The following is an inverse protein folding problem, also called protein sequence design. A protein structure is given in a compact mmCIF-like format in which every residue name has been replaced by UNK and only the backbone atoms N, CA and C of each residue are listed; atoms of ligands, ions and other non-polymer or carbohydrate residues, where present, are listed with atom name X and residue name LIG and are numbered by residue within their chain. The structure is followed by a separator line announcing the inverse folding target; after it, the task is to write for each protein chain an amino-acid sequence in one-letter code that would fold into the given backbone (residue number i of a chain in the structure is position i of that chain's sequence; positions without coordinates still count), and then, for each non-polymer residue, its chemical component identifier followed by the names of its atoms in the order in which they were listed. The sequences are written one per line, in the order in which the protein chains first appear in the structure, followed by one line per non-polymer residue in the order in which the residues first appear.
data_IF_090203238995
#
_entry.id   IF_090203238995
#
_cell.length_a   1.000
_cell.length_b   1.000
_cell.length_c   1.000
_cell.angle_alpha   90.00
_cell.angle_beta   90.00
_cell.angle_gamma   90.00
#
_symmetry.space_group_name_H-M   'P 1'
#
loop_
_entity.id
_entity.type
_entity.pdbx_description
1 polymer ?
#
# COMPACT_ATOMS: atom_id res chain seq x y z
N UNK A 1 -4.24 -12.75 2.02
CA UNK A 1 -3.71 -12.19 2.81
C UNK A 1 -2.33 -11.87 3.28
N UNK A 2 -2.11 -10.77 4.05
CA UNK A 2 -0.85 -10.18 4.63
C UNK A 2 -0.47 -11.13 5.62
N UNK A 3 0.42 -12.10 6.23
CA UNK A 3 0.69 -12.87 7.18
C UNK A 3 0.93 -11.71 8.55
N UNK A 4 0.10 -12.11 9.40
CA UNK A 4 0.29 -10.93 10.80
C UNK A 4 -0.77 -10.20 10.47
N UNK A 5 -1.71 -9.41 9.30
CA UNK A 5 -3.07 -8.87 9.51
C UNK A 5 -4.13 -8.96 9.69
N UNK A 6 -4.64 -8.58 11.10
CA UNK A 6 -5.73 -8.87 11.43
C UNK A 6 -7.20 -8.64 10.44
N UNK A 7 -7.07 -8.11 9.04
CA UNK A 7 -8.23 -7.39 8.09
C UNK A 7 -7.49 -7.06 6.95
N UNK A 8 -8.59 -6.75 5.99
CA UNK A 8 -8.31 -6.04 4.80
C UNK A 8 -8.19 -4.39 4.56
N UNK A 9 -8.05 -3.67 4.03
CA UNK A 9 -7.75 -2.20 3.63
C UNK A 9 -8.13 -1.44 2.33
N UNK A 10 -8.90 -0.70 2.49
CA UNK A 10 -9.11 0.38 1.52
C UNK A 10 -8.47 1.68 1.92
N UNK A 11 -7.89 2.37 0.62
CA UNK A 11 -7.88 3.52 0.85
C UNK A 11 -7.82 4.47 -0.37
N UNK A 12 -8.86 4.94 0.13
CA UNK A 12 -9.18 6.15 -1.45
C UNK A 12 -8.10 7.31 -1.22
N UNK A 13 -7.52 7.56 -1.90
CA UNK A 13 -6.47 8.70 -2.39
C UNK A 13 -6.84 9.95 -2.75
N UNK A 14 -8.17 9.89 -3.65
CA UNK A 14 -9.01 11.25 -4.00
C UNK A 14 -9.72 11.71 -3.03
N UNK A 15 -10.25 11.30 -1.89
CA UNK A 15 -10.82 11.55 -0.89
C UNK A 15 -10.03 11.44 -0.10
N UNK A 16 -9.23 11.24 0.65
CA UNK A 16 -7.90 10.95 1.80
C UNK A 16 -8.77 10.27 2.90
N UNK A 17 -9.17 8.87 2.77
CA UNK A 17 -9.95 8.34 3.30
C UNK A 17 -9.19 6.88 3.23
N UNK A 18 -9.15 6.48 4.66
CA UNK A 18 -9.23 4.53 4.56
C UNK A 18 -9.93 4.09 5.71
N UNK A 19 -9.74 2.88 5.34
CA UNK A 19 -10.75 2.18 6.44
C UNK A 19 -10.21 0.70 6.38
N UNK A 20 -9.99 0.36 7.65
CA UNK A 20 -9.66 -1.14 7.72
C UNK A 20 -10.70 -2.02 8.15
N UNK A 21 -11.22 -3.35 7.42
CA UNK A 21 -12.01 -4.19 8.35
C UNK A 21 -11.49 -5.24 8.74
N UNK A 22 -11.95 -5.45 9.97
CA UNK A 22 -11.29 -6.50 10.53
C UNK A 22 -12.78 -7.21 10.93
N UNK A 23 -12.88 -8.26 10.45
CA UNK A 23 -13.87 -9.28 10.07
C UNK A 23 -14.06 -10.48 11.16
N UNK A 24 -13.14 -10.62 11.59
CA UNK A 24 -13.21 -11.66 12.98
C UNK A 24 -14.05 -10.71 14.34
N UNK A 25 -13.93 -9.32 14.05
CA UNK A 25 -14.48 -8.51 15.28
C UNK A 25 -15.68 -7.62 14.69
N UNK A 26 -16.19 -7.37 13.30
CA UNK A 26 -17.15 -7.01 12.63
C UNK A 26 -16.66 -5.56 13.00
N UNK A 27 -15.64 -5.29 12.88
CA UNK A 27 -15.30 -3.83 13.08
C UNK A 27 -14.86 -3.12 12.40
N UNK A 28 -15.27 -1.61 11.64
CA UNK A 28 -14.45 -1.25 10.23
C UNK A 28 -14.01 0.08 11.27
N UNK A 29 -12.71 -0.03 10.84
CA UNK A 29 -11.79 1.39 11.54
C UNK A 29 -11.71 2.38 10.30
N UNK A 30 -12.40 3.58 11.21
CA UNK A 30 -11.85 4.82 9.79
C UNK A 30 -10.75 5.31 10.07
N UNK A 31 -9.71 5.63 8.90
CA UNK A 31 -8.38 6.58 9.79
C UNK A 31 -8.29 7.57 8.31
N UNK A 32 -7.62 8.64 8.71
CA UNK A 32 -7.16 9.47 7.67
C UNK A 32 -6.05 8.99 6.96
N UNK A 33 -6.13 9.29 5.67
CA UNK A 33 -4.45 9.19 4.73
C UNK A 33 -3.51 10.06 5.77
N UNK A 34 -2.11 9.22 5.96
CA UNK A 34 -1.06 9.95 6.64
C UNK A 34 -1.51 10.65 7.65
N UNK A 35 -0.48 11.04 8.68
CA UNK A 35 -0.59 11.67 9.40
C UNK A 35 -0.35 10.71 10.87
N UNK A 36 -0.31 10.94 11.94
CA UNK A 36 -0.12 10.32 13.30
C UNK A 36 -1.36 9.62 13.85
N UNK A 37 -1.05 8.11 13.40
CA UNK A 37 -2.06 7.03 13.45
C UNK A 37 -3.11 7.11 12.37
N UNK A 38 -2.37 7.40 11.08
CA UNK A 38 -3.05 6.93 9.76
C UNK A 38 -2.11 5.90 8.74
N UNK A 39 -3.14 5.57 7.78
CA UNK A 39 -2.75 4.74 7.06
C UNK A 39 -1.48 5.14 5.66
N UNK A 40 -0.34 5.05 6.25
CA UNK A 40 1.00 4.91 5.16
C UNK A 40 0.79 4.58 4.47
N UNK A 41 0.74 5.32 2.76
CA UNK A 41 1.46 5.11 1.57
C UNK A 41 2.86 4.61 1.74
N UNK A 42 3.53 3.59 0.90
CA UNK A 42 5.24 3.13 0.61
C UNK A 42 5.32 4.85 -0.12
N UNK A 43 5.97 5.55 0.44
CA UNK A 43 6.73 6.57 -0.10
C UNK A 43 8.63 6.46 -0.22
N UNK A 44 8.62 7.28 -1.28
CA UNK A 44 9.70 6.97 -1.37
C UNK A 44 10.72 8.51 -0.72
N UNK A 45 11.96 8.36 -0.93
CA UNK A 45 12.38 9.82 0.37
C UNK A 45 12.84 10.72 -1.06
N UNK A 46 13.41 11.81 -0.89
CA UNK A 46 13.54 12.86 -1.53
C UNK A 46 15.25 12.56 -2.08
N UNK A 47 16.09 11.48 -1.66
CA UNK A 47 17.43 10.61 -2.28
C UNK A 47 16.97 9.85 -3.43
N UNK A 48 15.61 8.77 -3.79
CA UNK A 48 15.36 8.18 -4.14
C UNK A 48 15.91 8.41 -5.91
N UNK A 49 16.63 7.32 -6.37
CA UNK A 49 16.85 7.54 -7.46
C UNK A 49 16.35 6.40 -8.54
N UNK A 50 15.73 6.48 -9.29
CA UNK A 50 15.19 5.83 -10.41
C UNK A 50 16.10 5.25 -11.79
N UNK A 51 15.76 3.90 -12.08
CA UNK A 51 16.54 4.27 -13.29
C UNK A 51 15.91 3.16 -14.26
N UNK A 52 15.53 3.57 -15.34
CA UNK A 52 14.75 2.46 -16.61
C UNK A 52 16.05 1.16 -16.58
N UNK A 53 15.39 -0.22 -16.45
CA UNK A 53 16.18 -1.11 -16.98
C UNK A 53 15.99 -2.39 -17.95
N UNK A 54 14.81 -1.54 -18.29
CA UNK A 54 14.50 -2.07 -19.58
C UNK A 54 13.23 -3.29 -20.05
N UNK A 55 12.82 -4.07 -20.33
CA UNK A 55 11.29 -4.54 -20.59
C UNK A 55 10.97 -5.79 -20.32
N UNK A 56 10.02 -6.68 -20.25
CA UNK A 56 9.61 -7.52 -19.78
C UNK A 56 8.35 -8.59 -19.97
N UNK A 57 8.06 -9.65 -19.92
CA UNK A 57 7.02 -10.06 -19.88
C UNK A 57 6.00 -10.74 -18.43
N UNK A 58 5.73 -10.70 -17.79
CA UNK A 58 5.30 -10.96 -16.33
C UNK A 58 3.52 -11.70 -16.62
N UNK A 59 2.96 -12.96 -16.00
CA UNK A 59 1.77 -12.97 -16.37
C UNK A 59 0.76 -12.91 -17.22
N UNK A 60 2.04 -13.09 -18.68
CA UNK A 60 1.23 -12.63 -19.82
C UNK A 60 1.31 -10.92 -20.33
N UNK A 61 1.96 -10.30 -19.39
CA UNK A 61 1.65 -8.71 -19.71
C UNK A 61 3.02 -8.23 -19.67
N UNK A 62 3.25 -7.18 -20.67
CA UNK A 62 4.52 -6.62 -20.88
C UNK A 62 4.83 -5.32 -19.83
N UNK A 63 5.78 -5.62 -19.20
CA UNK A 63 6.40 -4.23 -18.56
C UNK A 63 7.56 -3.53 -18.42
N UNK A 64 8.05 -2.58 -18.06
CA UNK A 64 9.49 -1.71 -17.75
C UNK A 64 9.67 -2.27 -16.44
N UNK A 65 10.86 -3.00 -16.65
CA UNK A 65 11.91 -2.68 -15.47
C UNK A 65 11.55 -1.20 -14.83
N UNK A 66 12.26 -1.02 -13.66
CA UNK A 66 12.74 0.40 -13.07
C UNK A 66 13.31 -0.37 -11.46
N UNK A 67 14.48 0.56 -11.41
CA UNK A 67 15.50 -0.25 -10.52
C UNK A 67 15.14 1.44 -9.77
N UNK A 68 15.13 1.24 -8.55
CA UNK A 68 15.10 2.23 -6.98
C UNK A 68 16.46 2.06 -6.76
N UNK A 69 16.96 3.15 -6.12
CA UNK A 69 17.87 2.91 -4.99
C UNK A 69 17.67 4.18 -3.61
N UNK A 70 18.17 3.98 -2.77
CA UNK A 70 17.90 4.86 -2.09
C UNK A 70 18.44 4.75 -0.36
N UNK A 71 19.74 5.14 -0.29
CA UNK A 71 20.39 4.48 0.87
C UNK A 71 21.15 3.54 1.10
N UNK A 72 20.33 2.52 1.39
CA UNK A 72 21.02 1.12 1.90
C UNK A 72 19.51 0.13 1.18
N UNK A 73 18.52 0.69 0.70
CA UNK A 73 17.26 0.60 0.26
C UNK A 73 17.69 0.52 -1.54
N UNK A 74 17.33 -0.84 -1.85
CA UNK A 74 17.51 -1.13 -3.18
C UNK A 74 16.70 -2.00 -4.33
N UNK A 75 16.02 -2.15 -5.51
CA UNK A 75 15.39 -3.30 -5.90
C UNK A 75 14.53 -2.84 -7.21
N UNK A 76 14.06 -3.35 -8.04
CA UNK A 76 13.54 -3.56 -9.12
C UNK A 76 11.97 -3.63 -9.16
N UNK A 77 11.30 -3.02 -9.86
CA UNK A 77 9.47 -3.63 -9.84
C UNK A 77 9.59 -3.70 -11.67
N UNK A 78 8.95 -4.62 -12.17
CA UNK A 78 8.18 -4.55 -13.06
C UNK A 78 6.68 -3.85 -13.17
N UNK A 79 6.86 -2.84 -14.15
CA UNK A 79 5.25 -2.46 -13.69
C UNK A 79 4.51 -1.97 -15.61
N UNK A 80 3.73 -2.46 -15.35
CA UNK A 80 2.73 -2.23 -16.75
C UNK A 80 2.95 -0.92 -17.27
N UNK A 81 2.98 -0.51 -18.62
CA UNK A 81 2.39 1.00 -18.92
C UNK A 81 1.27 1.78 -17.91
N UNK A 82 0.44 1.36 -17.51
CA UNK A 82 -0.65 1.84 -16.56
C UNK A 82 -0.40 1.65 -14.86
N UNK A 83 0.54 1.29 -15.00
CA UNK A 83 0.88 1.20 -13.81
C UNK A 83 1.01 -0.20 -12.72
N UNK A 84 0.42 -1.04 -13.27
CA UNK A 84 0.27 -2.22 -12.28
C UNK A 84 1.79 -3.06 -12.73
N UNK A 85 2.21 -3.20 -10.54
CA UNK A 85 3.32 -4.41 -10.83
C UNK A 85 3.14 -5.38 -10.67
N UNK A 86 3.58 -6.01 -11.55
CA UNK A 86 3.72 -7.56 -12.18
C UNK A 86 4.99 -8.71 -11.02
N UNK A 87 5.78 -7.51 -11.12
CA UNK A 87 7.06 -8.60 -10.13
C UNK A 87 7.68 -7.05 -9.39
N UNK A 88 8.27 -7.39 -8.06
CA UNK A 88 9.52 -6.75 -7.29
C UNK A 88 10.31 -8.04 -6.42
N UNK A 89 11.73 -7.27 -6.66
CA UNK A 89 12.20 -8.02 -5.22
C UNK A 89 13.32 -6.44 -5.12
N UNK A 90 13.87 -6.81 -3.91
CA UNK A 90 14.46 -5.85 -3.56
C UNK A 90 15.05 -6.00 -1.98
N UNK A 91 15.68 -5.25 -1.44
CA UNK A 91 16.26 -4.82 0.18
C UNK A 91 15.55 -3.47 0.61
N UNK A 92 15.10 -3.90 1.61
CA UNK A 92 13.81 -2.71 2.34
C UNK A 92 14.24 -3.02 3.58
N UNK A 93 15.08 -1.51 4.06
CA UNK A 93 15.19 -1.89 6.67
C UNK A 93 15.62 -3.41 6.56
N UNK A 94 17.05 -3.60 5.81
CA UNK A 94 17.88 -4.61 6.09
C UNK A 94 17.08 -6.10 5.50
N UNK A 95 15.74 -5.98 5.05
CA UNK A 95 15.13 -7.45 4.59
C UNK A 95 15.35 -7.41 3.28
N UNK A 96 15.70 -8.66 2.76
CA UNK A 96 15.55 -8.87 1.14
C UNK A 96 13.90 -9.44 0.88
N UNK A 97 13.18 -9.41 -0.27
CA UNK A 97 12.11 -9.82 -0.21
C UNK A 97 11.67 -9.57 -1.85
N UNK A 98 10.78 -10.10 -1.95
CA UNK A 98 10.58 -10.07 -3.66
C UNK A 98 8.76 -10.95 -3.75
N UNK A 99 8.20 -10.49 -4.90
CA UNK A 99 6.71 -11.28 -5.22
C UNK A 99 6.57 -10.74 -6.78
N UNK A 100 6.34 -12.09 -7.42
CA UNK A 100 5.36 -12.03 -8.82
C UNK A 100 4.52 -12.40 -9.43
N UNK A 101 3.41 -12.04 -9.67
CA UNK A 101 2.04 -12.20 -10.10
C UNK A 101 1.94 -13.59 -11.20
N UNK A 102 1.73 -14.10 -10.42
CA UNK A 102 1.32 -15.37 -11.35
C UNK A 102 0.29 -15.36 -12.52
N UNK A 103 -0.80 -14.76 -12.43
CA UNK A 103 -1.99 -14.24 -13.41
C UNK A 103 -2.03 -13.07 -13.27
N UNK A 104 -2.99 -12.17 -13.81
CA UNK A 104 -3.21 -11.27 -13.79
C UNK A 104 -4.37 -10.56 -15.05
N UNK A 105 -5.40 -10.51 -14.58
CA UNK A 105 -6.88 -10.38 -15.75
C UNK A 105 -7.54 -8.59 -15.40
N UNK A 106 -7.52 -8.35 -16.40
CA UNK A 106 -8.27 -6.96 -16.79
C UNK A 106 -9.75 -7.20 -16.92
N UNK A 107 -10.45 -6.59 -15.73
CA UNK A 107 -11.64 -6.36 -15.88
C UNK A 107 -12.33 -5.52 -14.64
N UNK A 108 -13.76 -5.17 -15.18
CA UNK A 108 -14.22 -4.10 -14.30
C UNK A 108 -14.46 -4.74 -12.67
N UNK A 109 -14.69 -3.70 -11.73
CA UNK A 109 -14.70 -4.51 -9.91
C UNK A 109 -15.86 -4.00 -9.66
N UNK A 110 -15.83 -5.12 -8.84
CA UNK A 110 -17.48 -4.49 -8.53
C UNK A 110 -17.05 -3.45 -7.37
N UNK A 111 -17.99 -2.49 -7.49
CA UNK A 111 -17.57 -1.09 -6.95
C UNK A 111 -17.98 -1.76 -5.37
N UNK A 112 -19.09 -2.35 -4.84
CA UNK A 112 -19.63 -2.51 -3.37
C UNK A 112 -17.93 -3.48 -2.57
N UNK A 113 -17.06 -4.30 -3.60
CA UNK A 113 -15.96 -4.23 -3.06
C UNK A 113 -15.04 -3.12 -2.01
N UNK A 114 -15.18 -2.27 -2.52
CA UNK A 114 -14.58 -0.75 -1.96
C UNK A 114 -15.69 0.08 -0.87
N UNK A 115 -16.55 -0.49 -0.53
CA UNK A 115 -17.36 -0.07 0.35
C UNK A 115 -17.02 -0.98 1.76
N UNK A 116 -17.43 -0.30 2.83
CA UNK A 116 -17.53 -0.71 4.38
C UNK A 116 -18.66 -1.77 4.22
N UNK A 117 -18.27 -3.11 4.61
CA UNK A 117 -19.10 -4.06 4.69
C UNK A 117 -20.60 -3.85 5.84
N UNK A 118 -21.84 -4.09 5.41
CA UNK A 118 -23.32 -3.31 5.84
C UNK A 118 -23.11 -4.11 7.34
N UNK A 119 -23.42 -3.86 8.65
CA UNK A 119 -23.71 -4.02 9.95
C UNK A 119 -22.26 -4.69 10.76
N UNK A 120 -21.41 -3.84 10.06
CA UNK A 120 -20.44 -3.82 10.81
C UNK A 120 -20.38 -2.54 11.69
N UNK A 121 -19.33 -2.43 12.80
CA UNK A 121 -19.49 -1.37 14.16
C UNK A 121 -18.41 -0.85 13.08
N UNK A 122 -18.90 0.41 13.26
CA UNK A 122 -17.86 1.68 12.58
C UNK A 122 -16.98 2.62 13.91
N UNK A 123 -15.84 2.64 14.23
CA UNK A 123 -14.97 2.99 14.54
C UNK A 123 -13.94 3.94 14.33
N UNK A 124 -14.35 5.80 14.61
CA UNK A 124 -13.00 6.40 14.16
C UNK A 124 -12.30 6.02 15.14
N UNK A 125 -10.86 6.24 13.57
CA UNK A 125 -9.33 6.23 15.25
C UNK A 125 -9.45 8.01 16.06
N UNK A 126 -8.94 7.70 17.29
CA UNK A 126 -9.10 9.14 17.21
C UNK A 126 -7.51 9.59 16.55
N UNK A 127 -7.71 10.74 16.14
CA UNK A 127 -6.70 11.47 15.10
C UNK A 127 -6.12 11.65 16.91
N UNK A 128 -4.78 11.37 16.32
CA UNK A 128 -3.78 12.52 16.86
C UNK A 128 -4.49 13.86 17.47
N UNK A 129 -4.80 14.47 18.68
CA UNK A 129 -5.63 15.63 18.90
C UNK A 129 -4.72 16.77 18.64
N UNK A 130 -4.66 17.64 17.45
CA UNK A 130 -4.15 18.69 17.08
C UNK A 130 -3.83 19.35 18.89
N UNK A 131 -2.87 19.07 19.57
CA UNK A 131 -2.75 19.91 20.75
C UNK A 131 -1.90 19.32 21.83
N UNK A 132 -1.31 18.41 21.98
CA UNK A 132 -0.69 17.62 23.02
C UNK A 132 0.77 18.27 22.77
N UNK A 133 1.02 19.63 23.61
CA UNK A 133 2.21 19.94 24.08
C UNK A 133 2.29 19.13 25.26
N UNK A 134 3.47 18.29 25.17
CA UNK A 134 3.89 17.88 26.48
C UNK A 134 4.74 18.85 26.84
N UNK A 135 4.60 19.23 28.35
CA UNK A 135 5.77 20.29 28.60
C UNK A 135 6.92 19.50 29.53
N UNK A 136 8.35 19.71 28.81
CA UNK A 136 9.51 19.46 28.78
C UNK A 136 9.55 18.59 30.27
N UNK A 137 10.33 18.15 30.54
CA UNK A 137 11.23 17.08 31.70
C UNK A 137 12.55 17.40 31.21
#
# INVERSE_FOLDING_TARGET
DMPGGMGWAVLDRRSQRAFMVMDAQRVVMQMPLGGAGGAALPEFGEKARFTRGGDATVAGHSCTIWRFQEGQNSGEACITKDGVMLRSSGIYDGHRGGMEARQVTYGAQDAARFRPPEGYRVVQMPGAMPGAHMPGR
#
